data_IF_655758127595
#
_entry.id   IF_655758127595
#
_cell.length_a   1.000
_cell.length_b   1.000
_cell.length_c   1.000
_cell.angle_alpha   90.00
_cell.angle_beta   90.00
_cell.angle_gamma   90.00
#
_symmetry.space_group_name_H-M   'P 1'
#
loop_
_entity.id
_entity.type
_entity.pdbx_description
1 polymer ?
#
# COMPACT_ATOMS: atom_id res chain seq x y z
N UNK A 1 9.17 -9.33 15.63
CA UNK A 1 8.02 -7.97 14.86
C UNK A 1 9.24 -7.63 13.17
N UNK A 2 8.22 -8.36 12.42
CA UNK A 2 8.56 -7.99 10.79
C UNK A 2 7.88 -6.77 10.53
N UNK A 3 8.65 -5.65 10.06
CA UNK A 3 8.15 -4.76 9.55
C UNK A 3 8.22 -4.79 7.62
N UNK A 4 7.18 -4.42 7.20
CA UNK A 4 6.46 -4.67 5.52
C UNK A 4 7.04 -3.35 5.30
N UNK A 5 7.66 -2.85 4.28
CA UNK A 5 7.83 -1.49 4.16
C UNK A 5 6.65 -0.97 2.94
N UNK A 6 6.20 0.38 2.47
CA UNK A 6 5.29 0.89 1.52
C UNK A 6 6.29 0.49 -0.05
N UNK A 7 7.18 -0.28 -0.31
CA UNK A 7 7.63 -0.14 -1.62
C UNK A 7 6.79 -1.07 -2.46
N UNK A 8 5.69 -1.69 -2.18
CA UNK A 8 5.36 -3.04 -2.64
C UNK A 8 3.37 -2.44 -2.71
N UNK A 9 3.23 -2.22 -3.63
CA UNK A 9 1.46 -1.50 -4.11
C UNK A 9 1.10 -2.25 -4.21
N UNK A 10 -0.08 -2.37 -4.60
CA UNK A 10 -1.22 -3.12 -5.31
C UNK A 10 -2.32 -2.16 -4.63
N UNK A 11 -3.72 -2.06 -6.31
CA UNK A 11 -4.37 -1.22 -6.28
C UNK A 11 -5.32 -2.22 -6.70
N UNK A 12 -5.45 -3.39 -6.83
CA UNK A 12 -6.74 -4.70 -6.89
C UNK A 12 -6.42 -5.96 -6.08
N UNK A 13 -7.05 -6.46 -5.48
CA UNK A 13 -7.24 -8.00 -4.99
C UNK A 13 -6.86 -8.77 -6.20
N UNK A 14 -5.85 -9.39 -6.27
CA UNK A 14 -6.17 -10.66 -7.31
C UNK A 14 -4.66 -11.72 -6.86
N UNK A 15 -5.25 -13.15 -7.28
CA UNK A 15 -4.13 -14.09 -6.94
C UNK A 15 -3.35 -14.64 -8.14
N UNK A 16 -3.29 -13.42 -9.03
CA UNK A 16 -2.03 -12.90 -10.24
C UNK A 16 -0.46 -12.70 -9.31
N UNK A 17 -1.08 -11.68 -8.11
CA UNK A 17 0.07 -10.97 -7.53
C UNK A 17 0.81 -11.76 -6.61
N UNK A 18 2.46 -11.77 -7.13
CA UNK A 18 3.70 -12.48 -6.24
C UNK A 18 3.56 -12.02 -4.85
N UNK A 19 3.46 -12.78 -3.88
CA UNK A 19 4.05 -12.14 -2.42
C UNK A 19 5.39 -11.93 -2.21
N UNK A 20 5.67 -10.87 -1.68
CA UNK A 20 7.20 -9.70 -2.07
C UNK A 20 7.91 -10.15 -0.32
N UNK A 21 6.29 -10.72 0.44
CA UNK A 21 6.74 -10.65 2.37
C UNK A 21 6.32 -11.81 2.72
N UNK A 22 6.65 -12.63 4.05
CA UNK A 22 6.11 -13.63 4.16
C UNK A 22 6.70 -13.74 5.96
N UNK A 23 5.37 -14.05 6.80
CA UNK A 23 5.70 -14.16 8.32
C UNK A 23 4.68 -15.30 8.30
N UNK A 24 5.38 -15.53 9.78
CA UNK A 24 4.37 -17.16 10.08
C UNK A 24 3.61 -16.62 11.44
N UNK A 25 2.61 -18.16 11.19
CA UNK A 25 1.83 -17.51 12.67
C UNK A 25 2.58 -17.40 14.03
N UNK A 26 1.48 -16.41 14.87
CA UNK A 26 2.08 -15.95 15.59
C UNK A 26 3.32 -14.80 15.52
N UNK A 27 4.09 -14.44 14.45
CA UNK A 27 4.32 -13.25 14.26
C UNK A 27 3.50 -11.96 13.84
N UNK A 28 4.03 -11.10 14.96
CA UNK A 28 4.00 -9.52 15.11
C UNK A 28 4.55 -8.90 13.75
N UNK A 29 3.58 -8.45 12.86
CA UNK A 29 3.77 -7.42 11.73
C UNK A 29 3.73 -6.35 11.55
N UNK A 30 4.31 -5.39 11.29
CA UNK A 30 4.26 -3.97 11.19
C UNK A 30 4.08 -3.12 9.49
N UNK A 31 2.90 -2.91 9.21
CA UNK A 31 2.82 -2.14 7.64
C UNK A 31 2.52 -0.70 7.81
N UNK A 32 4.07 -0.25 6.55
CA UNK A 32 3.97 1.20 6.40
C UNK A 32 2.92 1.45 5.12
N UNK A 33 2.12 2.25 5.59
CA UNK A 33 1.04 2.62 4.40
C UNK A 33 0.89 3.49 4.10
N UNK A 34 0.48 4.07 2.76
CA UNK A 34 -0.16 5.47 2.10
C UNK A 34 -1.49 5.74 2.92
N UNK A 35 -1.69 6.88 2.87
CA UNK A 35 -3.47 7.34 2.87
C UNK A 35 -3.76 6.75 1.59
N UNK A 36 -5.37 6.68 1.44
CA UNK A 36 -6.37 6.44 0.40
C UNK A 36 -6.31 7.40 -0.86
N UNK A 37 -5.31 8.22 -0.68
CA UNK A 37 -5.02 9.13 -1.79
C UNK A 37 -3.72 8.53 -2.54
N UNK A 38 -2.95 7.85 -1.84
CA UNK A 38 -1.75 7.62 -2.45
C UNK A 38 -0.42 8.24 -2.28
N UNK A 39 -0.59 9.20 -0.77
CA UNK A 39 0.28 10.87 -0.57
C UNK A 39 -0.08 11.31 -1.62
N UNK A 40 -0.74 11.66 -2.12
CA UNK A 40 -0.80 12.07 -3.36
C UNK A 40 -0.79 14.21 -3.27
N UNK A 41 -2.25 14.26 -2.08
CA UNK A 41 -2.30 15.22 -1.58
C UNK A 41 -1.16 15.60 -0.32
N UNK A 42 -0.36 16.88 -0.56
CA UNK A 42 0.95 17.07 0.20
C UNK A 42 0.69 18.41 1.06
N UNK A 43 -0.43 19.33 0.39
CA UNK A 43 -0.66 20.63 0.71
C UNK A 43 -2.16 20.87 0.26
N UNK A 44 -1.99 21.96 0.73
CA UNK A 44 -3.71 22.63 0.68
C UNK A 44 -4.11 23.21 -1.20
N UNK A 45 -2.92 23.38 -2.15
CA UNK A 45 -2.73 23.92 -3.18
C UNK A 45 -2.80 22.45 -4.49
N UNK A 46 -2.54 21.37 -3.88
CA UNK A 46 -3.50 20.07 -4.45
C UNK A 46 -4.22 19.75 -4.90
N UNK A 47 -5.35 20.25 -5.65
CA UNK A 47 -6.72 19.57 -6.38
C UNK A 47 -6.98 18.33 -6.18
N UNK A 48 -8.15 17.62 -5.73
CA UNK A 48 -8.56 16.26 -5.60
C UNK A 48 -8.56 16.06 -7.76
N UNK A 49 -9.05 17.36 -8.36
CA UNK A 49 -9.19 16.26 -9.80
C UNK A 49 -7.82 16.51 -10.49
N UNK A 50 -6.84 16.96 -9.94
CA UNK A 50 -5.31 16.87 -10.42
C UNK A 50 -4.60 15.51 -10.26
N UNK A 51 -4.83 14.65 -9.19
CA UNK A 51 -4.37 13.33 -8.56
C UNK A 51 -5.02 11.97 -9.57
N UNK A 52 -3.74 11.37 -9.64
CA UNK A 52 -3.91 10.12 -10.25
C UNK A 52 -4.54 9.31 -9.64
N UNK A 53 -6.18 8.89 -10.18
CA UNK A 53 -7.04 7.92 -9.76
C UNK A 53 -6.52 7.02 -9.71
N UNK A 54 -6.11 6.76 -10.87
CA UNK A 54 -5.35 5.08 -11.03
C UNK A 54 -4.58 4.35 -9.89
N UNK A 55 -4.27 5.41 -8.70
CA UNK A 55 -3.56 5.41 -7.61
C UNK A 55 -4.05 5.65 -6.43
N UNK A 56 -5.77 5.68 -6.28
CA UNK A 56 -6.26 5.99 -4.93
C UNK A 56 -6.54 3.86 -4.51
N UNK A 57 -6.14 4.12 -2.95
CA UNK A 57 -6.40 3.34 -2.55
C UNK A 57 -5.29 1.96 -2.13
N UNK A 58 -4.15 2.35 -2.36
CA UNK A 58 -3.09 1.64 -2.02
C UNK A 58 -2.89 0.75 -1.01
N UNK A 59 -2.97 -0.40 -1.24
CA UNK A 59 -3.09 -2.05 -0.37
C UNK A 59 -1.37 -2.40 -0.09
N UNK A 60 -0.50 -2.63 0.70
CA UNK A 60 0.74 -3.13 0.39
C UNK A 60 0.62 -4.06 0.66
N UNK A 61 1.46 -5.35 0.17
CA UNK A 61 1.56 -6.74 -0.12
C UNK A 61 1.17 -7.12 -1.53
N UNK A 62 1.19 -8.59 -1.85
CA UNK A 62 0.53 -9.43 -0.73
C UNK A 62 1.55 -9.72 -0.14
N UNK A 63 1.37 -10.52 0.76
CA UNK A 63 2.31 -11.09 2.13
C UNK A 63 1.81 -12.93 1.80
N UNK A 64 3.03 -13.40 2.28
CA UNK A 64 2.61 -15.02 2.73
C UNK A 64 2.55 -15.15 4.25
#
# INVERSE_FOLDING_TARGET
MIRIPRDYTIYSFSRRYTARYRAKPGNRVVFETLDALGGQIVDKDVSLESIDWSRVNPAIGPYT
#
